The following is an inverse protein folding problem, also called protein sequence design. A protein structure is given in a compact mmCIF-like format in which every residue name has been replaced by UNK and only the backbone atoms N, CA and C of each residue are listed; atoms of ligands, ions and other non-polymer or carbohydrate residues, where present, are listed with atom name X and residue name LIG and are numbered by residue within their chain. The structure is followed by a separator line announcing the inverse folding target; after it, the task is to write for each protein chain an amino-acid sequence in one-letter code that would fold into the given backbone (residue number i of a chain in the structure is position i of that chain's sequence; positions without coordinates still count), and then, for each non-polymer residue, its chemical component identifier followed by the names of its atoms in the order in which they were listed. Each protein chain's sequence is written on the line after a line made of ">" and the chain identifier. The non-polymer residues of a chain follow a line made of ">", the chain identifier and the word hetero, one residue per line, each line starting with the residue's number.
data_IF_764018180963
#
_entry.id   IF_764018180963
#
_cell.length_a   1.000
_cell.length_b   1.000
_cell.length_c   1.000
_cell.angle_alpha   90.00
_cell.angle_beta   90.00
_cell.angle_gamma   90.00
#
_symmetry.space_group_name_H-M   'P 1'
#
loop_
_entity.id
_entity.type
_entity.pdbx_description
1 polymer ?
#
# COMPACT_ATOMS: atom_id res chain seq x y z
N UNK A 1 42.64 10.06 21.97
CA UNK A 1 41.17 10.78 20.53
C UNK A 1 40.44 9.58 19.46
N UNK A 2 41.74 8.43 19.35
CA UNK A 2 41.04 7.54 18.48
C UNK A 2 39.99 6.54 18.73
N UNK A 3 39.44 6.97 19.94
CA UNK A 3 38.52 5.70 20.71
C UNK A 3 37.36 6.27 20.62
N UNK A 4 37.09 7.83 20.74
CA UNK A 4 36.18 8.60 20.54
C UNK A 4 35.15 8.56 18.87
N UNK A 5 36.03 8.64 18.05
CA UNK A 5 35.89 8.49 16.25
C UNK A 5 35.13 7.49 16.19
N UNK A 6 35.29 6.33 16.96
CA UNK A 6 34.84 5.18 16.97
C UNK A 6 33.46 5.12 17.34
N UNK A 7 33.30 5.68 18.39
CA UNK A 7 31.86 5.41 19.38
C UNK A 7 30.75 6.70 18.46
N UNK A 8 31.60 7.91 17.86
CA UNK A 8 30.41 8.64 16.77
C UNK A 8 30.19 7.94 15.56
N UNK A 9 30.80 6.99 15.34
CA UNK A 9 30.75 6.44 13.91
C UNK A 9 29.31 5.12 14.26
N UNK A 10 29.43 4.97 15.17
CA UNK A 10 28.55 3.41 15.53
C UNK A 10 26.99 4.34 15.66
N UNK A 11 27.11 5.21 16.31
CA UNK A 11 25.80 6.46 16.93
C UNK A 11 24.91 7.27 15.79
N UNK A 12 25.63 7.49 14.49
CA UNK A 12 25.19 7.82 12.82
C UNK A 12 24.13 6.31 12.65
N UNK A 13 24.52 5.04 12.48
CA UNK A 13 23.53 4.35 11.96
C UNK A 13 23.24 3.83 12.15
N UNK A 14 22.58 3.83 13.59
CA UNK A 14 21.14 3.97 14.19
C UNK A 14 20.06 4.77 13.60
N UNK A 15 20.32 5.92 12.95
CA UNK A 15 19.21 7.30 12.77
C UNK A 15 18.47 6.76 10.95
N UNK A 16 19.22 5.56 10.42
CA UNK A 16 18.63 5.04 9.33
C UNK A 16 17.05 4.39 9.27
N UNK A 17 16.60 4.62 10.25
CA UNK A 17 14.88 3.85 10.12
C UNK A 17 13.94 4.71 11.07
N UNK A 18 13.19 5.69 10.44
CA UNK A 18 11.74 6.16 10.70
C UNK A 18 11.52 6.99 9.76
N UNK A 19 11.69 7.14 8.54
CA UNK A 19 11.30 8.43 7.63
C UNK A 19 9.65 7.55 8.16
N UNK A 20 8.61 8.05 9.04
CA UNK A 20 7.57 8.19 8.81
C UNK A 20 6.87 9.65 7.75
N UNK A 21 7.26 9.11 6.57
CA UNK A 21 6.83 10.59 5.66
C UNK A 21 5.24 10.11 5.48
N UNK A 22 4.55 11.26 5.78
CA UNK A 22 3.10 11.15 5.79
C UNK A 22 3.22 11.78 4.11
N UNK A 23 2.94 11.48 3.34
CA UNK A 23 2.82 11.70 2.01
C UNK A 23 2.77 12.91 1.85
N UNK A 24 3.44 13.37 0.98
CA UNK A 24 3.83 15.06 0.64
C UNK A 24 2.14 15.37 -0.32
N UNK A 25 1.68 16.44 -0.27
CA UNK A 25 0.77 16.85 -1.08
C UNK A 25 0.99 16.32 -2.75
N UNK A 26 -0.33 15.72 -3.32
CA UNK A 26 0.17 15.28 -4.76
C UNK A 26 -0.19 16.20 -5.89
N UNK A 27 0.52 16.70 -6.19
CA UNK A 27 0.31 18.33 -7.42
C UNK A 27 0.24 17.36 -8.74
N UNK A 28 -0.61 17.72 -9.66
CA UNK A 28 -1.17 17.60 -10.95
C UNK A 28 -0.01 17.56 -11.78
N UNK A 29 0.86 18.61 -12.06
CA UNK A 29 2.14 18.43 -12.56
C UNK A 29 3.20 17.11 -12.10
N UNK A 30 2.61 16.05 -11.58
CA UNK A 30 3.65 15.22 -11.40
C UNK A 30 3.20 14.12 -12.37
N UNK A 31 4.02 13.47 -13.13
CA UNK A 31 3.92 12.42 -14.07
C UNK A 31 2.67 11.72 -13.87
N UNK A 32 2.82 11.10 -12.72
CA UNK A 32 2.30 10.22 -12.05
C UNK A 32 0.75 10.11 -10.81
N UNK A 33 0.55 11.76 -10.54
CA UNK A 33 -0.44 12.04 -9.72
C UNK A 33 -2.10 11.30 -10.01
N UNK A 34 -2.47 11.05 -10.94
CA UNK A 34 -3.30 9.98 -11.04
C UNK A 34 -3.37 8.76 -10.55
N UNK A 35 -2.33 8.65 -10.99
CA UNK A 35 -1.69 6.78 -10.54
C UNK A 35 -1.71 6.59 -9.45
N UNK A 36 -1.18 7.42 -8.22
CA UNK A 36 -0.83 7.97 -6.85
C UNK A 36 -2.54 8.11 -6.24
N UNK A 37 -2.88 9.10 -6.76
CA UNK A 37 -4.46 9.14 -6.11
C UNK A 37 -5.33 8.00 -6.51
N UNK A 38 -4.94 7.28 -7.28
CA UNK A 38 -5.43 5.95 -7.32
C UNK A 38 -5.77 4.82 -6.98
N UNK A 39 -3.88 4.81 -6.42
CA UNK A 39 -3.89 3.73 -5.55
C UNK A 39 -4.16 4.20 -4.05
N UNK A 40 -3.95 5.35 -3.49
CA UNK A 40 -4.51 5.85 -2.36
C UNK A 40 -5.67 5.30 -1.85
N UNK A 41 -6.93 5.83 -2.92
CA UNK A 41 -8.09 4.92 -2.41
C UNK A 41 -8.50 4.06 -2.63
N UNK A 42 -7.51 2.86 -3.49
CA UNK A 42 -7.64 1.48 -3.47
C UNK A 42 -6.89 0.98 -2.04
N UNK A 43 -5.43 1.68 -1.15
CA UNK A 43 -5.49 1.44 -0.16
C UNK A 43 -6.66 1.43 1.04
N UNK A 44 -6.99 2.61 0.74
CA UNK A 44 -8.46 2.93 1.79
C UNK A 44 -9.50 1.49 1.42
N UNK A 45 -9.37 1.74 0.75
CA UNK A 45 -10.25 0.41 0.52
C UNK A 45 -9.52 -1.14 1.32
N UNK A 46 -8.58 -1.58 1.01
CA UNK A 46 -7.96 -2.41 1.61
C UNK A 46 -7.58 -2.15 3.09
N UNK A 47 -7.74 -1.09 3.23
CA UNK A 47 -8.13 -0.89 5.12
C UNK A 47 -9.24 -1.36 5.47
N UNK A 48 -10.47 -0.82 4.49
CA UNK A 48 -11.69 -0.92 5.40
C UNK A 48 -12.09 -2.23 5.31
N UNK A 49 -11.40 -3.18 4.26
CA UNK A 49 -11.19 -4.60 4.12
C UNK A 49 -11.04 -4.97 5.54
N UNK A 50 -9.27 -4.71 5.38
CA UNK A 50 -9.11 -5.28 7.02
C UNK A 50 -9.92 -5.39 7.72
N UNK A 51 -10.55 -4.23 8.65
CA UNK A 51 -11.34 -3.64 9.67
C UNK A 51 -12.29 -4.76 9.32
N UNK A 52 -12.99 -4.77 8.47
CA UNK A 52 -14.41 -5.86 7.73
C UNK A 52 -14.14 -7.51 8.37
N UNK A 53 -13.11 -7.60 7.89
CA UNK A 53 -12.55 -8.92 8.00
C UNK A 53 -12.31 -9.41 9.44
N UNK A 54 -11.80 -8.48 10.10
CA UNK A 54 -11.23 -8.53 11.94
C UNK A 54 -12.84 -8.42 12.43
N UNK A 55 -13.80 -7.71 12.22
CA UNK A 55 -14.97 -7.65 12.72
C UNK A 55 -15.67 -9.13 12.58
N UNK A 56 -14.85 -9.75 11.63
CA UNK A 56 -16.17 -11.42 11.12
C UNK A 56 -17.08 -10.64 10.24
N UNK A 57 -16.93 -9.66 9.24
CA UNK A 57 -18.22 -9.31 8.43
C UNK A 57 -17.86 -9.51 6.99
N UNK A 58 -19.35 -10.18 6.29
CA UNK A 58 -18.74 -10.63 5.06
C UNK A 58 -18.24 -9.60 3.91
N UNK A 59 -17.05 -10.35 3.22
CA UNK A 59 -16.34 -9.60 2.56
C UNK A 59 -17.48 -8.65 1.29
N UNK A 60 -17.24 -7.53 0.89
CA UNK A 60 -18.05 -6.96 0.04
C UNK A 60 -16.97 -6.72 -1.19
N UNK A 61 -17.29 -7.28 -2.26
CA UNK A 61 -16.80 -6.90 -3.41
C UNK A 61 -17.38 -5.96 -4.46
N UNK A 62 -17.06 -5.00 -5.02
CA UNK A 62 -17.76 -4.40 -6.45
C UNK A 62 -17.90 -4.85 -7.71
N UNK A 63 -18.62 -4.42 -8.17
CA UNK A 63 -19.43 -4.88 -9.52
C UNK A 63 -18.46 -4.74 -10.46
N UNK A 64 -17.60 -6.02 -11.31
CA UNK A 64 -17.02 -5.78 -12.31
C UNK A 64 -17.53 -5.54 -13.37
N UNK A 65 -16.75 -4.30 -13.71
CA UNK A 65 -17.55 -3.35 -14.82
C UNK A 65 -16.27 -3.23 -16.22
N UNK A 66 -15.51 -4.21 -16.24
CA UNK A 66 -14.35 -4.01 -17.00
C UNK A 66 -13.06 -2.89 -16.51
N UNK A 67 -13.48 -2.19 -15.69
CA UNK A 67 -12.33 -1.39 -15.17
C UNK A 67 -11.17 -1.61 -14.69
N UNK A 68 -10.27 -0.92 -14.49
CA UNK A 68 -8.79 -1.57 -13.38
C UNK A 68 -9.45 -1.40 -12.15
N UNK A 69 -10.07 -0.65 -12.06
CA UNK A 69 -10.48 -0.30 -10.77
C UNK A 69 -11.70 -1.29 -9.74
N UNK A 70 -12.39 -1.62 -10.66
CA UNK A 70 -12.85 -2.33 -9.75
C UNK A 70 -12.03 -4.05 -9.89
N UNK A 71 -11.51 -4.23 -10.72
CA UNK A 71 -10.60 -5.39 -10.84
C UNK A 71 -9.13 -5.83 -9.77
N UNK A 72 -8.71 -4.44 -10.01
CA UNK A 72 -7.50 -4.50 -8.65
C UNK A 72 -8.38 -4.12 -7.54
N UNK A 73 -9.12 -3.65 -7.28
CA UNK A 73 -9.47 -3.32 -5.73
C UNK A 73 -10.17 -5.00 -5.16
N UNK A 74 -11.16 -5.29 -6.08
CA UNK A 74 -11.43 -6.90 -5.51
C UNK A 74 -10.02 -7.98 -5.77
N UNK A 75 -9.13 -7.58 -5.87
CA UNK A 75 -8.35 -9.17 -6.02
C UNK A 75 -7.69 -8.47 -4.62
N UNK A 76 -7.32 -7.21 -4.56
CA UNK A 76 -6.51 -6.84 -3.16
C UNK A 76 -7.65 -7.41 -2.29
N UNK A 77 -9.36 -6.85 -1.82
CA UNK A 77 -10.01 -7.11 -1.32
C UNK A 77 -9.51 -8.88 -0.47
N UNK A 78 -10.02 -9.63 -1.55
CA UNK A 78 -10.10 -11.10 -1.85
C UNK A 78 -8.68 -11.43 -1.03
N UNK A 79 -7.85 -11.44 -1.05
CA UNK A 79 -6.61 -11.25 -0.53
C UNK A 79 -6.07 -10.54 0.90
N UNK A 80 -6.95 -9.81 0.93
CA UNK A 80 -7.08 -9.37 2.39
C UNK A 80 -7.88 -10.38 3.11
N UNK A 81 -8.51 -11.08 3.12
CA UNK A 81 -9.69 -11.85 3.61
C UNK A 81 -9.20 -13.27 3.62
N UNK A 82 -8.12 -14.13 2.32
CA UNK A 82 -7.87 -15.19 2.45
C UNK A 82 -6.40 -15.27 3.05
N UNK A 83 -5.52 -13.88 3.18
CA UNK A 83 -4.05 -13.91 3.71
C UNK A 83 -3.85 -13.52 5.20
N UNK A 84 -4.20 -14.30 6.44
CA UNK A 84 -3.78 -14.34 7.71
C UNK A 84 -2.46 -13.45 8.04
N UNK A 85 -1.80 -13.29 7.15
CA UNK A 85 -0.39 -12.23 7.32
C UNK A 85 -0.47 -11.19 7.41
N UNK A 86 -1.39 -10.79 6.51
CA UNK A 86 -2.05 -9.33 6.38
C UNK A 86 -2.49 -8.81 7.89
N UNK A 87 -1.76 -9.30 8.86
CA UNK A 87 -2.20 -9.15 10.50
C UNK A 87 -2.56 -7.68 11.10
N UNK A 88 -2.33 -6.90 10.23
CA UNK A 88 -2.43 -4.95 11.03
C UNK A 88 -2.91 -4.35 9.94
N UNK A 89 -3.64 -3.17 10.67
CA UNK A 89 -3.69 -2.00 9.71
C UNK A 89 -2.74 -1.52 8.74
N UNK A 90 -1.66 -1.29 9.00
CA UNK A 90 -0.39 -1.05 8.19
C UNK A 90 0.00 -2.14 7.41
N UNK A 91 0.17 -3.39 7.57
CA UNK A 91 0.18 -4.00 6.77
C UNK A 91 -0.91 -4.08 5.63
N UNK A 92 -2.45 -3.86 5.36
CA UNK A 92 -3.39 -3.82 4.49
C UNK A 92 -2.94 -2.51 3.70
N UNK A 93 -2.81 -1.57 4.52
CA UNK A 93 -2.22 -0.69 3.77
C UNK A 93 -1.42 -0.43 2.96
N UNK A 94 0.05 -0.83 3.18
CA UNK A 94 0.89 -1.20 2.67
C UNK A 94 0.66 -1.76 1.49
N UNK A 95 -0.26 -3.06 1.84
CA UNK A 95 -0.32 -4.57 0.67
C UNK A 95 -1.06 -3.86 -0.55
N UNK A 96 -2.11 -3.08 0.06
CA UNK A 96 -3.05 -2.39 -0.52
C UNK A 96 -2.41 -1.58 -2.36
N UNK A 97 -1.38 -1.13 -1.32
CA UNK A 97 -0.91 0.27 -2.42
C UNK A 97 0.11 -0.42 -3.08
N UNK A 98 1.06 -1.07 -2.57
CA UNK A 98 2.02 -1.88 -3.34
C UNK A 98 1.40 -3.16 -4.46
N UNK A 99 0.69 -3.57 -4.45
CA UNK A 99 -0.37 -4.43 -5.16
C UNK A 99 -0.88 -3.92 -6.07
N UNK A 100 -1.40 -2.67 -5.77
CA UNK A 100 -2.08 -1.31 -6.71
C UNK A 100 -1.13 -0.95 -7.85
N UNK A 101 0.00 -0.66 -7.43
CA UNK A 101 1.36 0.06 -8.09
C UNK A 101 1.80 -1.07 -8.64
N UNK A 102 1.83 -2.16 -8.83
CA UNK A 102 2.13 -3.18 -9.44
C UNK A 102 1.06 -4.03 -10.76
N UNK A 103 0.27 -3.88 -10.05
CA UNK A 103 -1.20 -4.08 -10.91
C UNK A 103 -1.22 -3.11 -12.49
N UNK A 104 -1.10 -1.77 -11.37
CA UNK A 104 -1.02 -0.90 -12.73
C UNK A 104 0.37 -0.56 -13.42
N UNK A 105 1.03 -1.14 -13.06
CA UNK A 105 2.65 -1.42 -13.96
C UNK A 105 2.45 -2.69 -14.83
N UNK A 106 1.59 -3.56 -14.71
CA UNK A 106 1.44 -4.69 -15.63
C UNK A 106 -0.16 -4.31 -16.37
N UNK A 107 0.25 -4.00 -17.76
CA UNK A 107 -0.97 -4.04 -18.54
C UNK A 107 -1.25 -5.73 -19.05
N UNK A 108 -2.24 -6.14 -18.79
CA UNK A 108 -2.47 -7.38 -19.92
C UNK A 108 -2.33 -6.82 -21.55
N UNK A 109 -1.42 -8.02 -22.07
CA UNK A 109 -1.47 -7.41 -23.40
C UNK A 109 -3.13 -7.56 -23.71
N UNK A 110 -3.57 -6.71 -24.21
CA UNK A 110 -5.01 -6.82 -24.79
C UNK A 110 -4.71 -7.69 -26.31
N UNK A 111 -5.33 -8.88 -26.34
CA UNK A 111 -5.41 -9.36 -28.06
C UNK A 111 -6.36 -8.28 -29.12
#
# INVERSE_FOLDING_TARGET
>A
MKRLALTLMTALAASGAIAHGHPGPIDDSMPDAQRIRFCERVRDHALQAFYNRDKGRPMKLFDEDGSDGARITNHIIRRIYEEPQISSPKKAETFGRATCNEMMGTKPVSE
#
